data_IF_478196197957
#
_entry.id   IF_478196197957
#
_cell.length_a   1.000
_cell.length_b   1.000
_cell.length_c   1.000
_cell.angle_alpha   90.00
_cell.angle_beta   90.00
_cell.angle_gamma   90.00
#
_symmetry.space_group_name_H-M   'P 1'
#
loop_
_entity.id
_entity.type
_entity.pdbx_description
1 polymer ?
#
# COMPACT_ATOMS: atom_id res chain seq x y z
N UNK A 1 -19.28 26.32 -27.35
CA UNK A 1 -19.53 24.92 -27.09
C UNK A 1 -18.49 23.87 -27.46
N UNK A 2 -17.67 23.78 -27.05
CA UNK A 2 -16.74 22.63 -26.73
C UNK A 2 -16.46 22.10 -25.61
N UNK A 3 -17.08 20.81 -25.78
CA UNK A 3 -16.84 19.87 -24.28
C UNK A 3 -15.70 19.82 -24.55
N UNK A 4 -14.93 19.95 -23.43
CA UNK A 4 -13.26 19.39 -23.18
C UNK A 4 -14.00 18.24 -22.75
N UNK A 5 -13.27 17.03 -23.55
CA UNK A 5 -13.28 15.91 -22.20
C UNK A 5 -13.58 15.62 -21.31
N UNK A 6 -14.44 15.53 -20.17
CA UNK A 6 -14.31 15.50 -18.62
C UNK A 6 -13.43 14.02 -19.19
N UNK A 7 -11.83 14.37 -18.69
CA UNK A 7 -11.34 13.21 -17.96
C UNK A 7 -11.91 12.53 -16.83
N UNK A 8 -12.12 11.82 -16.98
CA UNK A 8 -13.20 10.96 -16.31
C UNK A 8 -11.94 9.63 -16.00
N UNK A 9 -10.80 10.36 -16.02
CA UNK A 9 -9.97 8.96 -15.45
C UNK A 9 -9.96 8.33 -14.25
N UNK A 10 -10.93 7.26 -14.62
CA UNK A 10 -11.65 6.52 -13.42
C UNK A 10 -10.70 5.72 -12.98
N UNK A 11 -10.37 6.02 -11.30
CA UNK A 11 -9.78 5.48 -10.67
C UNK A 11 -10.21 4.60 -10.09
N UNK A 12 -10.13 2.98 -10.16
CA UNK A 12 -10.74 1.89 -9.48
C UNK A 12 -10.18 1.78 -8.54
N UNK A 13 -10.40 1.43 -7.56
CA UNK A 13 -9.55 1.36 -6.04
C UNK A 13 -10.32 -0.30 -5.23
N UNK A 14 -9.37 -1.26 -5.28
CA UNK A 14 -9.27 -2.70 -5.14
C UNK A 14 -9.16 -2.95 -3.61
N UNK A 15 -9.97 -2.73 -2.57
CA UNK A 15 -9.23 -3.22 -1.26
C UNK A 15 -8.52 -4.21 -1.07
N UNK A 16 -7.14 -4.83 -0.76
CA UNK A 16 -6.38 -5.50 -0.44
C UNK A 16 -6.50 -6.52 1.14
N UNK A 17 -5.79 -4.88 1.63
CA UNK A 17 -5.92 -5.35 3.11
C UNK A 17 -6.11 -4.37 4.10
N UNK A 18 -6.00 -4.86 5.53
CA UNK A 18 -6.61 -3.42 6.49
C UNK A 18 -6.02 -4.02 7.89
N UNK A 19 -5.43 -3.58 8.47
CA UNK A 19 -4.31 -4.11 9.80
C UNK A 19 -4.24 -3.00 10.72
N UNK A 20 -4.13 -3.28 12.06
CA UNK A 20 -3.53 -2.32 13.11
C UNK A 20 -2.59 -2.49 13.64
N UNK A 21 -1.13 -2.00 13.47
CA UNK A 21 -0.16 -2.22 13.98
C UNK A 21 -0.18 -1.94 15.80
N UNK A 22 0.53 -3.20 16.28
CA UNK A 22 -0.12 -2.93 17.77
C UNK A 22 0.83 -2.29 18.57
N UNK A 23 2.20 -1.89 18.30
CA UNK A 23 2.82 -0.56 18.36
C UNK A 23 2.95 0.53 17.44
N UNK A 24 2.57 1.94 18.39
CA UNK A 24 1.38 3.21 17.55
C UNK A 24 0.98 3.19 17.74
N UNK A 25 -0.20 2.26 17.01
CA UNK A 25 -1.69 2.30 16.94
C UNK A 25 -2.46 2.32 15.62
N UNK A 26 -1.29 2.38 14.63
CA UNK A 26 -1.31 2.74 13.12
C UNK A 26 -2.64 1.94 12.66
N UNK A 27 -3.65 2.69 11.73
CA UNK A 27 -4.55 1.73 11.16
C UNK A 27 -3.76 1.95 9.72
N UNK A 28 -3.72 0.46 8.97
CA UNK A 28 -3.18 0.43 7.44
C UNK A 28 -3.74 -0.01 6.43
N UNK A 29 -4.26 0.71 5.10
CA UNK A 29 -5.15 0.27 4.76
C UNK A 29 -4.15 -0.49 3.40
N UNK A 30 -4.19 -1.23 2.50
CA UNK A 30 -3.88 -1.39 1.07
C UNK A 30 -4.90 -1.76 0.28
N UNK A 31 -4.46 -1.07 -1.09
CA UNK A 31 -5.37 -0.81 -1.91
C UNK A 31 -4.60 -0.81 -3.19
N UNK A 32 -4.84 -1.64 -4.18
CA UNK A 32 -4.68 -1.37 -5.42
C UNK A 32 -5.28 -0.55 -6.38
N UNK A 33 -4.54 0.55 -7.14
CA UNK A 33 -5.04 1.20 -7.66
C UNK A 33 -5.15 1.32 -9.16
N UNK A 34 -6.29 1.10 -9.88
CA UNK A 34 -5.84 0.86 -11.69
C UNK A 34 -6.55 2.97 -12.13
N UNK A 35 -5.84 3.05 -12.91
CA UNK A 35 -5.63 4.26 -13.70
C UNK A 35 -6.49 3.93 -15.24
N UNK A 36 -7.23 4.84 -15.45
CA UNK A 36 -7.75 4.90 -17.10
C UNK A 36 -6.64 4.63 -17.60
N UNK A 37 -7.91 3.72 -18.72
CA UNK A 37 -6.57 3.18 -20.42
C UNK A 37 -5.51 2.45 -20.35
N UNK A 38 -5.76 1.44 -19.43
CA UNK A 38 -4.86 0.56 -19.08
C UNK A 38 -3.69 0.96 -18.29
N UNK A 39 -3.68 2.10 -17.11
CA UNK A 39 -2.90 2.46 -16.89
C UNK A 39 -1.94 1.85 -16.05
N UNK A 40 -0.73 1.84 -15.51
CA UNK A 40 -0.39 1.19 -14.02
C UNK A 40 -0.83 0.94 -12.86
N UNK A 41 -0.75 -0.47 -12.87
CA UNK A 41 -1.75 -1.06 -11.32
C UNK A 41 -0.45 -0.74 -10.21
N UNK A 42 -0.99 0.19 -9.68
CA UNK A 42 -0.25 0.63 -8.29
C UNK A 42 -0.75 -0.13 -6.69
N UNK A 43 -0.12 -0.06 -5.98
CA UNK A 43 0.01 -0.59 -4.89
C UNK A 43 -0.11 0.52 -3.88
N UNK A 44 -1.47 1.58 -3.60
CA UNK A 44 -2.27 2.41 -2.65
C UNK A 44 -1.50 1.84 -0.90
N UNK A 45 -0.70 2.39 -0.56
CA UNK A 45 -0.59 2.74 1.48
C UNK A 45 -1.31 3.78 1.88
N UNK A 46 -2.35 3.45 2.99
CA UNK A 46 -2.68 4.81 3.58
C UNK A 46 -2.65 4.03 5.14
N UNK A 47 -1.63 5.03 5.91
CA UNK A 47 -1.51 5.09 7.13
C UNK A 47 -1.87 6.19 7.98
N UNK A 48 -2.46 5.69 9.07
CA UNK A 48 -3.90 6.37 10.10
C UNK A 48 -2.67 6.73 10.95
N UNK A 49 -2.62 7.72 11.50
CA UNK A 49 -1.83 7.50 12.88
C UNK A 49 -2.94 9.18 13.38
N UNK A 50 -4.14 8.52 14.87
CA UNK A 50 -4.96 9.29 14.74
C UNK A 50 -5.59 10.10 13.63
N UNK A 51 -5.01 11.72 14.10
CA UNK A 51 -5.45 12.54 13.15
C UNK A 51 -4.36 12.99 11.49
N UNK A 52 -3.25 12.61 11.58
CA UNK A 52 -2.49 11.96 10.35
C UNK A 52 -2.57 10.84 9.63
N UNK A 53 -2.53 11.36 8.35
CA UNK A 53 -2.78 10.43 7.11
C UNK A 53 -1.69 10.61 6.21
N UNK A 54 -0.88 9.58 6.31
CA UNK A 54 0.05 9.29 4.88
C UNK A 54 -0.36 8.33 3.67
N UNK A 55 -0.45 9.29 2.59
CA UNK A 55 -1.03 8.48 1.46
C UNK A 55 -0.03 8.15 0.39
N UNK A 56 0.70 7.47 0.31
CA UNK A 56 1.36 7.07 -1.26
C UNK A 56 1.10 5.44 -2.19
N UNK A 57 1.23 5.94 -3.43
CA UNK A 57 1.65 5.07 -4.07
C UNK A 57 2.87 4.29 -4.73
N UNK A 58 2.77 2.96 -4.66
CA UNK A 58 4.12 2.38 -5.09
C UNK A 58 3.87 1.39 -6.12
N UNK A 59 4.80 1.19 -7.27
CA UNK A 59 4.71 0.44 -8.35
C UNK A 59 4.99 -0.96 -8.07
N UNK A 60 4.33 -2.29 -8.93
CA UNK A 60 4.90 -3.88 -7.96
C UNK A 60 5.86 -3.62 -8.10
N UNK A 61 6.29 -3.49 -8.73
CA UNK A 61 8.36 -3.65 -8.66
C UNK A 61 8.86 -3.43 -7.11
N UNK A 62 8.66 -1.87 -7.13
CA UNK A 62 8.86 -1.39 -5.64
C UNK A 62 8.51 -2.04 -4.49
N UNK A 63 6.68 -2.57 -4.45
CA UNK A 63 6.11 -3.30 -3.54
C UNK A 63 6.87 -4.82 -2.92
N UNK A 64 7.06 -5.92 -4.40
CA UNK A 64 7.96 -6.82 -4.37
C UNK A 64 9.13 -6.88 -3.95
N UNK A 65 9.91 -6.19 -3.71
CA UNK A 65 10.91 -5.51 -2.90
C UNK A 65 10.58 -5.49 -1.37
N UNK A 66 9.78 -4.62 -1.44
CA UNK A 66 9.59 -4.59 0.22
C UNK A 66 9.16 -5.46 1.03
N UNK A 67 7.84 -6.29 0.12
CA UNK A 67 7.38 -7.36 0.50
C UNK A 67 8.23 -8.09 1.23
N UNK A 68 9.87 -8.09 0.17
CA UNK A 68 10.35 -9.55 0.36
C UNK A 68 11.66 -8.89 1.37
N UNK A 69 12.02 -7.39 1.53
CA UNK A 69 13.09 -6.91 3.23
C UNK A 69 12.35 -7.31 3.86
N UNK A 70 10.91 -7.09 4.02
CA UNK A 70 10.25 -7.48 5.41
C UNK A 70 9.91 -8.70 5.94
N UNK A 71 10.16 -9.79 5.02
CA UNK A 71 9.69 -11.35 5.44
C UNK A 71 11.25 -11.28 5.81
N UNK A 72 12.58 -10.91 5.13
CA UNK A 72 13.82 -11.62 5.48
C UNK A 72 13.99 -10.87 6.57
N UNK A 73 13.91 -9.43 7.16
CA UNK A 73 13.61 -8.69 8.59
C UNK A 73 13.27 -9.76 9.95
N UNK A 74 11.96 -9.96 9.31
CA UNK A 74 11.26 -11.08 10.90
C UNK A 74 11.76 -12.36 10.42
N UNK A 75 12.20 -12.45 9.74
CA UNK A 75 12.30 -14.31 9.93
C UNK A 75 13.87 -13.97 10.81
N UNK A 76 14.90 -13.75 10.65
CA UNK A 76 16.33 -13.04 11.32
C UNK A 76 15.52 -12.74 12.56
N UNK A 77 14.39 -11.89 13.51
CA UNK A 77 14.12 -11.92 14.55
C UNK A 77 13.71 -13.29 14.88
N UNK A 78 12.60 -13.81 14.69
CA UNK A 78 12.15 -15.35 14.96
C UNK A 78 13.33 -16.63 15.30
N UNK A 79 14.16 -16.50 13.96
CA UNK A 79 15.44 -17.24 14.63
C UNK A 79 16.09 -17.20 15.73
N UNK A 80 16.84 -15.87 15.87
CA UNK A 80 17.16 -15.66 16.88
C UNK A 80 16.55 -15.75 18.64
N UNK A 81 14.82 -16.06 19.02
CA UNK A 81 14.07 -16.64 19.75
C UNK A 81 13.99 -18.13 19.86
N UNK A 82 14.92 -18.90 18.99
CA UNK A 82 14.82 -20.20 19.31
C UNK A 82 15.79 -20.99 19.71
N UNK A 83 17.04 -20.21 20.40
CA UNK A 83 18.26 -20.33 20.97
C UNK A 83 18.69 -19.81 22.00
N UNK A 84 17.75 -19.67 23.02
CA UNK A 84 18.07 -19.03 24.57
C UNK A 84 17.31 -19.80 25.34
#
# INVERSE_FOLDING_TARGET
MTDLPAADDKLALTPIDRFRVPIGGQEIDLQQVEYAHGGMRLLRLRIREGKRFTIFDIDPVTAGYWGQAMVSWAAEQTAGEGQA
#
